data_IF_812299369307
#
_entry.id   IF_812299369307
#
_cell.length_a   1.000
_cell.length_b   1.000
_cell.length_c   1.000
_cell.angle_alpha   90.00
_cell.angle_beta   90.00
_cell.angle_gamma   90.00
#
_symmetry.space_group_name_H-M   'P 1'
#
loop_
_entity.id
_entity.type
_entity.pdbx_description
1 polymer ?
#
# COMPACT_ATOMS: atom_id res chain seq x y z
N UNK A 1 31.90 33.05 15.65
CA UNK A 1 32.49 34.22 14.83
C UNK A 1 32.34 34.06 13.51
N UNK A 2 31.09 34.44 12.57
CA UNK A 2 30.81 34.28 11.08
C UNK A 2 31.49 34.37 10.41
N UNK A 3 32.52 33.74 9.76
CA UNK A 3 33.55 34.46 8.63
C UNK A 3 32.50 34.38 7.24
N UNK A 4 33.91 34.85 6.08
CA UNK A 4 32.98 35.35 4.71
C UNK A 4 33.40 34.02 3.87
N UNK A 5 31.78 33.40 3.72
CA UNK A 5 31.57 32.23 2.94
C UNK A 5 30.94 31.25 3.90
N UNK A 6 30.76 31.38 5.06
CA UNK A 6 30.19 30.67 6.06
C UNK A 6 28.23 31.44 5.94
N UNK A 7 27.70 29.97 6.65
CA UNK A 7 26.24 30.51 6.10
C UNK A 7 25.74 30.65 8.10
N UNK A 8 26.53 29.73 9.09
CA UNK A 8 26.45 29.44 10.52
C UNK A 8 27.58 29.37 10.81
N UNK A 9 27.50 29.86 12.38
CA UNK A 9 28.53 29.25 13.05
C UNK A 9 28.38 29.31 14.54
N UNK A 10 27.94 28.18 15.15
CA UNK A 10 27.85 27.52 16.19
C UNK A 10 28.65 27.25 17.64
N UNK A 11 29.93 27.56 17.17
CA UNK A 11 30.86 27.54 17.98
C UNK A 11 31.31 25.86 18.50
N UNK A 12 30.50 24.89 17.77
CA UNK A 12 31.34 23.69 18.13
C UNK A 12 31.56 23.11 17.03
N UNK A 13 31.69 21.62 16.86
CA UNK A 13 32.28 20.58 16.28
C UNK A 13 31.34 19.12 15.96
N UNK A 14 29.92 19.04 16.10
CA UNK A 14 28.82 18.62 15.86
C UNK A 14 28.02 18.96 14.74
N UNK A 15 28.48 17.97 13.73
CA UNK A 15 27.39 18.50 12.32
C UNK A 15 26.47 18.41 12.44
N UNK A 16 25.67 17.38 13.41
CA UNK A 16 24.31 16.93 13.19
C UNK A 16 23.42 17.65 14.10
N UNK A 17 23.25 19.03 14.74
CA UNK A 17 22.93 20.17 14.78
C UNK A 17 22.74 21.29 13.90
N UNK A 18 21.97 22.81 14.36
CA UNK A 18 22.00 23.34 13.12
C UNK A 18 22.69 24.25 12.03
N UNK A 19 23.97 23.89 12.70
CA UNK A 19 25.04 24.33 11.57
C UNK A 19 26.35 23.01 11.19
N UNK A 20 26.24 22.58 9.88
CA UNK A 20 27.30 21.36 9.84
C UNK A 20 28.43 21.88 9.76
N UNK A 21 29.70 20.93 9.83
CA UNK A 21 31.27 21.34 10.07
C UNK A 21 31.58 21.66 8.70
N UNK A 22 30.72 22.10 7.80
CA UNK A 22 31.08 22.95 6.50
C UNK A 22 30.92 24.31 6.71
N UNK A 23 30.14 24.48 8.04
CA UNK A 23 29.91 26.14 8.28
C UNK A 23 28.55 26.46 7.67
N UNK A 24 27.66 25.70 6.86
CA UNK A 24 26.57 25.50 6.18
C UNK A 24 25.49 25.65 7.01
N UNK A 25 24.33 26.07 6.96
CA UNK A 25 22.70 25.56 7.98
C UNK A 25 22.67 24.11 7.69
N UNK A 26 22.16 23.42 8.46
CA UNK A 26 21.76 22.05 8.02
C UNK A 26 20.29 21.96 7.50
N UNK A 27 20.32 21.10 6.11
CA UNK A 27 19.18 21.00 5.34
C UNK A 27 18.89 19.55 5.04
N UNK A 28 17.74 18.83 4.97
CA UNK A 28 17.24 17.47 4.74
C UNK A 28 17.79 17.26 2.88
N UNK A 29 18.74 16.42 2.99
CA UNK A 29 19.58 16.17 1.86
C UNK A 29 20.58 16.63 1.70
N UNK A 30 21.39 16.78 2.45
CA UNK A 30 22.99 17.20 2.82
C UNK A 30 23.51 16.37 3.09
N UNK A 31 23.29 14.92 2.92
CA UNK A 31 24.19 13.77 3.62
C UNK A 31 24.28 13.88 5.04
N UNK A 32 23.64 15.08 5.66
CA UNK A 32 24.11 15.30 7.25
C UNK A 32 23.16 15.04 8.11
N UNK A 33 22.92 14.20 9.00
CA UNK A 33 21.78 13.85 9.85
C UNK A 33 21.73 15.28 10.65
N UNK A 34 20.51 16.20 10.63
CA UNK A 34 20.02 17.06 11.33
C UNK A 34 19.29 16.57 12.48
N UNK A 35 19.67 16.37 14.09
CA UNK A 35 19.19 15.50 14.71
C UNK A 35 19.01 16.17 16.06
N UNK A 36 19.91 17.69 16.36
CA UNK A 36 19.98 17.57 17.31
C UNK A 36 19.50 19.26 17.02
N UNK A 37 20.18 20.41 18.53
CA UNK A 37 19.04 21.75 18.14
C UNK A 37 17.70 21.91 17.67
N UNK A 38 17.50 22.62 16.53
CA UNK A 38 16.52 22.42 16.25
C UNK A 38 16.01 21.83 15.32
N UNK A 39 17.05 20.88 14.70
CA UNK A 39 16.54 19.21 14.03
C UNK A 39 15.82 18.53 14.25
N UNK A 40 15.11 17.81 13.76
CA UNK A 40 14.46 16.42 13.64
C UNK A 40 14.36 15.72 13.02
N UNK A 41 15.58 15.41 12.09
CA UNK A 41 15.86 14.42 11.22
C UNK A 41 15.91 12.86 11.77
N UNK A 42 15.20 12.06 10.96
CA UNK A 42 15.35 10.51 11.54
C UNK A 42 16.81 9.78 11.01
N UNK A 43 17.24 10.51 9.29
CA UNK A 43 17.77 9.89 8.66
C UNK A 43 18.08 11.17 7.36
N UNK A 44 19.40 10.85 6.59
CA UNK A 44 19.46 11.83 5.50
C UNK A 44 20.84 11.47 4.75
N UNK A 45 19.87 10.51 3.77
CA UNK A 45 20.84 9.82 2.66
C UNK A 45 21.20 10.69 1.28
N UNK A 46 21.20 11.85 1.72
CA UNK A 46 20.74 12.69 0.29
C UNK A 46 19.78 12.81 -0.45
N UNK A 47 18.83 12.27 -0.06
CA UNK A 47 17.86 11.98 -1.26
C UNK A 47 16.77 10.73 -0.69
N UNK A 48 15.57 10.28 -1.47
CA UNK A 48 14.76 9.54 -1.07
C UNK A 48 15.04 8.06 -1.47
N UNK A 49 15.06 7.47 -0.42
CA UNK A 49 16.10 5.98 -0.59
C UNK A 49 14.94 4.82 0.16
N UNK A 50 15.28 3.54 0.32
CA UNK A 50 14.64 2.38 1.08
C UNK A 50 14.45 2.71 2.65
N UNK A 51 14.81 3.63 3.05
CA UNK A 51 15.40 4.17 4.87
C UNK A 51 15.41 5.16 4.53
N UNK A 52 15.31 6.57 3.69
CA UNK A 52 14.94 7.88 4.05
C UNK A 52 14.00 7.95 3.05
N UNK A 53 12.78 8.97 3.47
CA UNK A 53 12.21 9.63 2.55
C UNK A 53 13.02 11.28 2.21
N UNK A 54 11.93 11.65 1.20
CA UNK A 54 12.91 13.34 0.72
C UNK A 54 12.94 13.98 1.82
N UNK A 55 12.00 13.62 2.95
CA UNK A 55 11.96 14.89 3.84
C UNK A 55 12.62 14.47 5.07
N UNK A 56 13.67 13.39 5.36
CA UNK A 56 14.28 13.02 6.21
C UNK A 56 13.10 12.59 7.67
N UNK A 57 12.50 11.71 7.07
CA UNK A 57 11.23 10.79 7.80
C UNK A 57 11.78 9.60 7.32
N UNK A 58 11.22 8.35 8.13
CA UNK A 58 11.40 7.10 7.76
C UNK A 58 10.23 6.87 7.24
N UNK A 59 10.37 5.73 6.08
CA UNK A 59 9.50 5.25 5.35
C UNK A 59 8.71 4.29 6.12
N UNK A 60 7.29 4.16 6.42
CA UNK A 60 6.73 3.87 7.85
C UNK A 60 5.09 3.23 7.00
N UNK A 61 5.19 2.05 6.39
CA UNK A 61 3.67 1.25 6.47
C UNK A 61 2.45 1.82 7.46
N UNK A 62 1.59 2.14 7.24
CA UNK A 62 0.29 2.65 7.95
C UNK A 62 0.43 4.35 8.27
N UNK A 63 1.58 5.17 6.94
CA UNK A 63 1.24 6.78 7.42
C UNK A 63 0.26 7.19 6.73
N UNK A 64 -0.12 6.24 5.56
CA UNK A 64 -1.52 6.91 4.16
C UNK A 64 -0.36 7.38 3.25
N UNK A 65 1.16 6.98 3.27
CA UNK A 65 1.74 7.53 1.49
C UNK A 65 2.24 5.94 1.49
N UNK A 66 2.54 6.31 0.02
CA UNK A 66 3.21 4.93 -0.62
C UNK A 66 4.65 5.30 -0.71
N UNK A 67 5.76 4.46 -0.27
CA UNK A 67 6.93 4.56 -0.19
C UNK A 67 7.49 3.45 -1.37
N UNK A 68 7.54 3.32 -2.33
CA UNK A 68 8.10 2.90 -3.66
C UNK A 68 9.68 2.15 -3.04
N UNK A 69 10.55 3.44 -2.65
CA UNK A 69 11.66 3.01 -2.43
C UNK A 69 12.24 2.10 -1.47
N UNK A 70 10.64 2.15 -0.84
CA UNK A 70 10.67 1.54 0.74
C UNK A 70 10.29 -0.33 0.36
N UNK A 71 9.68 -0.52 -0.47
CA UNK A 71 8.91 -1.27 -1.15
C UNK A 71 7.36 -1.66 -0.75
N UNK A 72 7.12 -0.23 -0.72
CA UNK A 72 5.43 -0.19 -0.47
C UNK A 72 4.99 -0.59 -1.60
N UNK A 73 3.59 -1.15 -1.61
CA UNK A 73 2.50 -1.16 -3.16
C UNK A 73 1.42 -0.76 -2.94
N UNK A 74 1.29 -0.21 -1.65
CA UNK A 74 -0.16 0.41 -1.20
C UNK A 74 0.29 0.81 0.66
N UNK A 75 -0.67 1.60 0.82
CA UNK A 75 -0.61 2.26 2.30
C UNK A 75 -2.23 3.45 2.47
N UNK A 76 -2.74 2.75 3.31
CA UNK A 76 -4.12 2.92 3.24
C UNK A 76 -4.74 3.64 4.56
N UNK A 77 -3.14 3.64 5.20
CA UNK A 77 -3.60 4.81 6.57
C UNK A 77 -3.89 4.08 7.43
N UNK A 78 -4.04 2.67 7.34
CA UNK A 78 -4.32 1.15 8.40
C UNK A 78 -3.43 0.23 8.77
N UNK A 79 -3.93 -0.55 9.79
CA UNK A 79 -3.39 -2.16 9.33
C UNK A 79 -4.82 -2.91 9.55
N UNK A 80 -6.18 -2.63 9.30
CA UNK A 80 -7.22 -3.46 9.00
C UNK A 80 -7.07 -4.50 8.08
N UNK A 81 -7.73 -6.11 8.31
CA UNK A 81 -7.39 -6.83 7.01
C UNK A 81 -8.39 -7.02 6.19
N UNK A 82 -8.51 -7.15 4.55
CA UNK A 82 -8.94 -7.63 4.06
C UNK A 82 -9.72 -6.29 3.23
N UNK A 83 -9.09 -4.93 3.65
CA UNK A 83 -9.77 -3.67 3.26
C UNK A 83 -8.35 -3.42 1.71
N UNK A 84 -7.59 -4.45 1.53
CA UNK A 84 -7.33 -3.95 -0.15
C UNK A 84 -5.25 -3.88 0.34
N UNK A 85 -4.74 -3.44 1.78
CA UNK A 85 -3.74 -2.92 1.89
C UNK A 85 -3.41 -3.73 2.85
N UNK A 86 -2.07 -4.76 2.84
CA UNK A 86 -1.90 -5.81 4.46
C UNK A 86 -0.86 -4.53 5.16
N UNK A 87 -0.71 -5.20 6.73
CA UNK A 87 -0.06 -4.14 7.48
C UNK A 87 1.15 -4.47 7.17
N UNK A 88 1.93 -4.72 5.97
CA UNK A 88 3.20 -5.50 5.74
C UNK A 88 3.18 -4.28 4.36
N UNK A 89 2.64 -3.49 3.93
CA UNK A 89 2.21 -2.39 2.46
C UNK A 89 2.24 -3.26 1.76
N UNK A 90 1.78 -4.31 1.19
CA UNK A 90 1.57 -5.32 0.13
C UNK A 90 0.03 -5.49 -0.24
N UNK A 91 0.23 -5.30 -1.22
CA UNK A 91 -1.41 -5.26 -1.87
C UNK A 91 -2.13 -7.08 -1.22
N UNK A 92 -2.87 -6.75 -0.68
CA UNK A 92 -4.16 -8.09 -0.12
C UNK A 92 -4.61 -8.89 -1.47
N UNK A 93 -4.64 -10.02 -1.52
CA UNK A 93 -5.47 -10.77 -2.36
C UNK A 93 -6.83 -10.83 -1.50
N UNK A 94 -8.23 -10.19 -1.81
CA UNK A 94 -9.01 -9.93 -1.51
C UNK A 94 -9.92 -11.17 -1.95
N UNK A 95 -9.99 -12.43 -1.06
CA UNK A 95 -10.95 -13.51 -1.11
C UNK A 95 -11.96 -13.30 -1.44
N UNK A 96 -12.99 -12.47 -1.90
CA UNK A 96 -14.44 -12.64 -2.30
C UNK A 96 -14.94 -13.69 -1.91
N UNK A 97 -15.43 -13.99 -0.93
CA UNK A 97 -16.65 -15.72 -1.23
C UNK A 97 -17.40 -15.94 -1.37
N UNK A 98 -17.75 -14.92 -3.05
CA UNK A 98 -18.88 -14.55 -3.65
C UNK A 98 -18.29 -15.61 -4.40
N UNK A 99 -17.53 -16.62 -4.68
CA UNK A 99 -17.19 -17.58 -5.84
C UNK A 99 -17.71 -18.73 -5.27
N UNK A 100 -17.43 -19.66 -3.87
CA UNK A 100 -17.03 -20.44 -3.21
C UNK A 100 -18.53 -21.02 -2.28
N UNK A 101 -19.93 -20.01 -2.87
CA UNK A 101 -20.90 -20.47 -2.44
C UNK A 101 -21.96 -21.58 -3.79
N UNK A 102 -22.10 -22.46 -3.35
CA UNK A 102 -23.15 -23.33 -4.06
C UNK A 102 -24.37 -22.56 -4.82
N UNK A 103 -24.49 -21.35 -4.29
CA UNK A 103 -26.22 -21.00 -4.37
C UNK A 103 -26.63 -19.85 -5.30
N UNK A 104 -25.25 -19.65 -5.93
CA UNK A 104 -25.62 -18.65 -7.31
C UNK A 104 -25.14 -19.53 -8.61
N UNK A 105 -25.16 -21.06 -7.79
CA UNK A 105 -24.64 -21.75 -9.38
C UNK A 105 -26.31 -22.24 -9.67
N UNK A 106 -27.19 -22.20 -8.77
CA UNK A 106 -28.69 -22.85 -8.52
C UNK A 106 -29.46 -21.89 -9.78
N UNK A 107 -29.20 -20.44 -9.18
CA UNK A 107 -30.47 -19.68 -9.97
C UNK A 107 -29.48 -19.78 -11.55
N UNK A 108 -28.42 -19.81 -11.84
CA UNK A 108 -27.90 -19.53 -13.50
C UNK A 108 -28.41 -21.13 -13.76
N UNK A 109 -28.10 -22.06 -13.40
CA UNK A 109 -28.50 -23.14 -13.62
C UNK A 109 -29.92 -23.97 -14.26
N UNK A 110 -30.89 -22.54 -13.44
CA UNK A 110 -32.07 -23.66 -14.03
C UNK A 110 -33.37 -22.62 -14.92
N UNK A 111 -32.22 -21.83 -15.66
CA UNK A 111 -32.67 -21.04 -17.29
C UNK A 111 -31.77 -21.77 -17.73
N UNK A 112 -31.11 -22.71 -18.48
CA UNK A 112 -30.37 -23.45 -19.30
C UNK A 112 -31.05 -24.57 -19.47
N UNK A 113 -31.89 -25.33 -18.32
CA UNK A 113 -32.16 -27.28 -18.47
C UNK A 113 -33.97 -27.10 -18.67
N UNK A 114 -34.26 -26.46 -19.39
CA UNK A 114 -35.64 -26.21 -19.97
C UNK A 114 -35.53 -26.87 -21.23
N UNK A 115 -34.80 -27.72 -21.91
CA UNK A 115 -35.16 -28.07 -22.72
C UNK A 115 -35.42 -29.68 -22.81
N UNK A 116 -36.55 -30.09 -23.06
CA UNK A 116 -37.04 -31.36 -22.85
C UNK A 116 -36.84 -32.89 -23.56
N UNK A 117 -36.54 -33.66 -22.54
CA UNK A 117 -36.41 -35.37 -23.15
C UNK A 117 -36.85 -35.81 -21.70
N UNK A 118 -38.36 -36.48 -21.94
CA UNK A 118 -38.95 -37.34 -21.07
C UNK A 118 -39.72 -38.08 -22.30
N UNK A 119 -39.31 -38.61 -23.48
CA UNK A 119 -40.14 -39.23 -23.95
C UNK A 119 -39.99 -40.43 -23.33
N UNK A 120 -41.32 -40.73 -22.81
CA UNK A 120 -42.26 -42.33 -22.49
C UNK A 120 -43.04 -42.76 -22.92
N UNK A 121 -42.79 -43.48 -23.54
CA UNK A 121 -43.95 -44.69 -24.33
C UNK A 121 -44.65 -45.41 -23.30
N UNK A 122 -45.86 -45.28 -23.10
CA UNK A 122 -47.16 -46.41 -23.42
C UNK A 122 -48.39 -45.66 -23.39
N UNK A 123 -49.44 -46.28 -23.80
CA UNK A 123 -49.78 -46.89 -24.85
C UNK A 123 -51.04 -47.04 -25.58
N UNK A 124 -50.83 -47.65 -27.13
CA UNK A 124 -52.29 -47.91 -28.12
C UNK A 124 -53.83 -48.31 -26.76
N UNK A 125 -54.59 -47.76 -27.05
CA UNK A 125 -55.87 -47.91 -26.79
C UNK A 125 -56.85 -46.90 -27.49
N UNK A 126 -57.14 -47.61 -29.07
CA UNK A 126 -58.92 -48.06 -29.56
C UNK A 126 -59.81 -46.82 -29.13
N UNK A 127 -60.62 -47.00 -30.01
CA UNK A 127 -61.72 -46.41 -30.73
C UNK A 127 -62.47 -45.06 -30.60
N UNK A 128 -62.80 -44.82 -31.36
CA UNK A 128 -64.24 -44.34 -32.27
C UNK A 128 -64.61 -43.51 -30.88
N UNK A 129 -65.18 -41.83 -31.61
CA UNK A 129 -66.93 -41.42 -31.47
C UNK A 129 -66.24 -40.32 -32.45
N UNK A 130 -66.76 -40.09 -33.47
CA UNK A 130 -68.16 -39.81 -34.49
C UNK A 130 -68.30 -38.27 -34.61
#
# INVERSE_FOLDING_TARGET
ELNAGEQCDDANANANDDCTNACLDAVCGDTTVWNQGTGSEACDEGGETATCNADCSVPFCSNGVVELNAGEQCDDGGLEQGDGCSATCQFEVIQVPALSTPLLGLLVGALLAGGGWLARARRERLERAS
#
